data_IF_593145397423
#
_entry.id   IF_593145397423
#
_cell.length_a   1.000
_cell.length_b   1.000
_cell.length_c   1.000
_cell.angle_alpha   90.00
_cell.angle_beta   90.00
_cell.angle_gamma   90.00
#
_symmetry.space_group_name_H-M   'P 1'
#
loop_
_entity.id
_entity.type
_entity.pdbx_description
1 polymer ?
#
# COMPACT_ATOMS: atom_id res chain seq x y z
N UNK A 1 -1.66 18.94 -5.66
CA UNK A 1 -2.77 17.32 -5.23
C UNK A 1 -2.14 16.28 -6.71
N UNK A 2 -1.61 15.23 -6.76
CA UNK A 2 -1.43 14.22 -7.70
C UNK A 2 -2.05 13.13 -7.47
N UNK A 3 -2.64 12.46 -8.66
CA UNK A 3 -4.05 11.54 -8.81
C UNK A 3 -3.83 11.12 -9.85
N UNK A 4 -3.94 9.81 -10.37
CA UNK A 4 -4.77 9.06 -11.34
C UNK A 4 -3.21 8.80 -11.95
N UNK A 5 -2.30 8.87 -11.05
CA UNK A 5 -0.84 8.51 -12.05
C UNK A 5 -0.45 6.94 -12.36
N UNK A 6 0.17 6.65 -13.34
CA UNK A 6 0.38 4.96 -13.46
C UNK A 6 0.95 4.21 -12.30
N UNK A 7 2.08 5.30 -12.06
CA UNK A 7 3.27 5.16 -10.90
C UNK A 7 2.99 6.00 -10.34
N UNK A 8 3.68 6.08 -8.51
CA UNK A 8 4.23 7.39 -7.86
C UNK A 8 5.00 6.69 -6.98
N UNK A 9 6.45 7.48 -6.67
CA UNK A 9 7.76 7.13 -5.62
C UNK A 9 7.30 7.83 -4.47
N UNK A 10 7.88 7.42 -3.42
CA UNK A 10 7.73 7.90 -1.89
C UNK A 10 8.75 7.91 -0.93
N UNK A 11 9.43 7.90 -0.74
CA UNK A 11 10.82 8.12 0.34
C UNK A 11 10.17 8.11 2.24
N UNK A 12 11.01 8.14 3.44
CA UNK A 12 10.78 8.31 4.65
C UNK A 12 9.30 7.96 4.84
N UNK A 13 8.76 6.52 4.16
CA UNK A 13 7.62 6.00 4.76
C UNK A 13 7.03 5.23 5.27
N UNK A 14 5.99 5.73 6.25
CA UNK A 14 5.25 4.91 7.23
C UNK A 14 3.97 4.38 6.48
N UNK A 15 3.75 3.16 7.15
CA UNK A 15 2.01 2.63 6.72
C UNK A 15 1.57 2.23 8.43
N UNK A 16 0.68 2.55 7.86
CA UNK A 16 -0.43 3.00 8.90
C UNK A 16 -1.98 2.45 8.44
N UNK A 17 -2.58 1.48 9.85
CA UNK A 17 -4.14 1.24 9.52
C UNK A 17 -4.62 1.80 10.92
N UNK A 18 -6.04 1.93 10.38
CA UNK A 18 -6.58 2.69 11.38
C UNK A 18 -7.82 1.00 12.32
N UNK A 19 -7.59 0.14 13.16
CA UNK A 19 -8.41 -0.80 13.74
C UNK A 19 -9.79 -0.18 13.80
N UNK A 20 -9.92 0.84 14.30
CA UNK A 20 -11.18 0.96 14.58
C UNK A 20 -11.87 1.71 13.12
N UNK A 21 -11.16 2.16 12.27
CA UNK A 21 -12.20 2.70 10.94
C UNK A 21 -12.26 1.07 10.15
N UNK A 22 -11.14 -0.09 10.57
CA UNK A 22 -11.75 -1.60 9.94
C UNK A 22 -12.71 -1.78 10.69
N UNK A 23 -12.78 -1.91 11.94
CA UNK A 23 -13.75 -2.77 12.38
C UNK A 23 -15.43 -1.78 11.90
N UNK A 24 -15.54 -0.83 12.32
CA UNK A 24 -16.42 0.22 11.45
C UNK A 24 -16.81 0.06 10.47
N UNK A 25 -15.89 -0.15 8.99
CA UNK A 25 -16.11 -0.78 7.73
C UNK A 25 -16.85 -2.46 7.92
N UNK A 26 -16.44 -3.38 8.56
CA UNK A 26 -16.99 -4.72 8.70
C UNK A 26 -18.43 -4.44 9.37
N UNK A 27 -18.42 -3.68 10.60
CA UNK A 27 -19.92 -3.99 10.97
C UNK A 27 -20.97 -2.88 10.18
N UNK A 28 -20.33 -2.09 9.80
CA UNK A 28 -21.07 -1.49 8.62
C UNK A 28 -21.42 -1.71 7.36
N UNK A 29 -20.70 -2.45 7.24
CA UNK A 29 -20.54 -2.99 5.40
C UNK A 29 -19.82 -2.22 4.67
N UNK A 30 -19.55 -1.18 5.06
CA UNK A 30 -19.56 -0.25 3.82
C UNK A 30 -17.70 -0.24 3.75
N UNK A 31 -17.15 0.10 2.54
CA UNK A 31 -16.05 0.13 2.14
C UNK A 31 -15.63 1.72 2.47
N UNK A 32 -14.38 1.49 3.55
CA UNK A 32 -14.06 3.07 4.10
C UNK A 32 -12.24 2.99 4.04
N UNK A 33 -11.63 4.24 3.61
CA UNK A 33 -10.34 4.04 4.33
C UNK A 33 -9.81 3.92 5.03
N UNK A 34 -9.21 3.19 5.31
CA UNK A 34 -8.48 2.15 7.07
C UNK A 34 -7.38 1.97 7.16
N UNK A 35 -6.55 1.63 5.53
CA UNK A 35 -4.96 1.76 5.22
C UNK A 35 -4.68 2.05 4.77
N UNK A 36 -3.56 3.33 4.62
CA UNK A 36 -2.86 3.83 4.17
C UNK A 36 -0.95 4.25 4.36
N UNK A 37 -0.78 5.01 3.56
CA UNK A 37 0.69 5.34 3.61
C UNK A 37 0.81 6.70 4.02
N UNK A 38 2.00 7.16 4.59
CA UNK A 38 2.36 8.64 4.73
C UNK A 38 3.88 8.37 4.41
N UNK A 39 4.18 9.61 3.58
CA UNK A 39 5.79 9.76 2.92
C UNK A 39 5.85 10.82 2.14
N UNK A 40 7.15 11.32 2.01
CA UNK A 40 7.72 12.29 0.92
C UNK A 40 7.83 11.97 -0.71
N UNK A 41 6.53 12.44 -1.39
CA UNK A 41 6.87 12.51 -2.99
C UNK A 41 8.18 12.55 -3.86
N UNK A 42 8.68 11.78 -4.03
CA UNK A 42 10.32 12.06 -5.17
C UNK A 42 10.02 12.20 -6.28
N UNK A 43 9.31 11.31 -6.75
CA UNK A 43 9.28 10.59 -8.49
C UNK A 43 7.66 10.35 -8.91
N UNK A 44 7.59 10.61 -10.45
CA UNK A 44 6.38 10.04 -10.90
C UNK A 44 6.95 9.57 -12.41
N UNK A 45 7.42 8.14 -12.05
CA UNK A 45 8.13 7.41 -13.17
C UNK A 45 7.46 7.24 -14.53
N UNK A 46 7.73 7.02 -15.64
CA UNK A 46 7.02 7.00 -16.52
C UNK A 46 7.55 5.23 -16.78
N UNK A 47 8.44 4.63 -16.20
CA UNK A 47 9.01 3.24 -16.22
C UNK A 47 8.80 2.75 -15.31
N UNK A 48 8.26 1.69 -15.06
CA UNK A 48 7.82 0.79 -13.67
C UNK A 48 9.31 -0.16 -13.65
N UNK A 49 10.39 -0.15 -12.96
CA UNK A 49 11.28 -1.25 -12.47
C UNK A 49 10.49 -1.43 -11.45
N UNK A 50 10.00 -3.07 -11.11
CA UNK A 50 10.12 -3.98 -9.82
C UNK A 50 11.10 -4.83 -9.53
N UNK A 51 12.30 -4.85 -10.19
CA UNK A 51 13.49 -5.49 -9.76
C UNK A 51 14.12 -5.45 -8.35
N UNK A 52 14.47 -6.40 -7.61
CA UNK A 52 14.47 -6.45 -6.22
C UNK A 52 13.88 -5.81 -5.16
N UNK A 53 12.36 -5.39 -6.04
CA UNK A 53 11.34 -4.78 -4.95
C UNK A 53 10.50 -5.69 -4.18
N UNK A 54 10.13 -5.91 -3.18
CA UNK A 54 8.85 -6.87 -2.66
C UNK A 54 7.62 -6.04 -2.47
N UNK A 55 6.22 -7.11 -2.70
CA UNK A 55 5.51 -6.90 -2.97
C UNK A 55 5.11 -6.75 -1.73
N UNK A 56 4.08 -5.45 -0.83
CA UNK A 56 3.19 -5.29 0.23
C UNK A 56 2.15 -5.04 0.11
N UNK A 57 1.44 -5.89 0.86
CA UNK A 57 -0.15 -6.39 1.09
C UNK A 57 -0.50 -5.44 2.16
N UNK A 58 -2.28 -5.75 1.99
CA UNK A 58 -3.08 -5.42 3.64
C UNK A 58 -4.01 -6.29 3.15
N UNK A 59 -4.23 -7.30 3.71
CA UNK A 59 -5.72 -7.75 4.02
C UNK A 59 -6.67 -7.48 5.33
N UNK A 60 -7.87 -6.82 4.69
CA UNK A 60 -8.88 -6.22 5.75
C UNK A 60 -9.29 -7.29 6.47
N UNK A 61 -9.51 -8.32 6.34
CA UNK A 61 -10.33 -9.73 6.78
C UNK A 61 -10.33 -9.37 8.82
N UNK A 62 -11.39 -9.82 8.75
CA UNK A 62 -11.23 -9.48 10.63
C UNK A 62 -10.20 -10.64 11.31
N UNK A 63 -9.88 -12.38 10.69
CA UNK A 63 -8.98 -12.40 11.13
C UNK A 63 -7.71 -12.30 11.10
N UNK A 64 -7.20 -11.31 10.52
CA UNK A 64 -5.97 -10.76 9.65
C UNK A 64 -5.36 -9.92 10.90
N UNK A 65 -4.32 -9.47 11.04
CA UNK A 65 -3.56 -8.39 11.79
C UNK A 65 -4.10 -7.26 10.44
N UNK A 66 -4.20 -6.19 11.72
CA UNK A 66 -4.37 -4.92 11.03
C UNK A 66 -3.35 -4.03 10.80
N UNK A 67 -2.15 -4.96 9.63
CA UNK A 67 -0.25 -4.56 9.83
C UNK A 67 -0.70 -4.69 8.10
N UNK A 68 0.08 -4.10 7.17
CA UNK A 68 0.79 -4.43 6.26
C UNK A 68 2.16 -5.31 6.18
N UNK A 69 1.96 -6.06 5.23
CA UNK A 69 2.90 -7.80 5.57
C UNK A 69 3.98 -7.93 3.84
N UNK A 70 5.06 -8.20 4.38
CA UNK A 70 5.47 -8.65 3.11
C UNK A 70 5.09 -10.20 2.73
N UNK A 71 5.43 -10.78 1.66
CA UNK A 71 6.07 -12.19 1.55
C UNK A 71 5.55 -12.63 2.55
N UNK A 72 6.68 -12.82 3.11
CA UNK A 72 6.82 -14.43 4.27
C UNK A 72 5.89 -14.17 5.29
N UNK A 73 4.95 -12.72 4.97
CA UNK A 73 3.82 -12.39 6.34
C UNK A 73 4.60 -11.46 7.14
N UNK A 74 5.37 -11.27 7.23
CA UNK A 74 6.15 -10.45 8.06
C UNK A 74 6.04 -8.85 7.93
N UNK A 75 5.63 -8.41 9.24
CA UNK A 75 4.77 -6.91 8.99
C UNK A 75 5.46 -5.49 8.93
N UNK A 76 5.16 -4.83 7.76
CA UNK A 76 5.81 -3.97 7.23
C UNK A 76 5.24 -2.91 7.57
N UNK A 77 6.15 -1.49 8.87
CA UNK A 77 5.44 -0.28 9.28
C UNK A 77 6.09 0.50 8.99
N UNK A 78 7.09 0.69 7.91
CA UNK A 78 8.33 1.63 7.90
C UNK A 78 9.27 1.32 6.49
N UNK A 79 9.57 2.30 5.37
CA UNK A 79 9.98 1.49 4.55
C UNK A 79 10.84 2.88 4.35
N UNK A 80 12.14 2.53 3.64
CA UNK A 80 12.99 3.86 2.91
C UNK A 80 12.30 4.47 1.76
N UNK A 81 11.67 3.69 1.14
CA UNK A 81 11.53 3.91 -0.39
C UNK A 81 10.41 2.82 -0.46
N UNK A 82 8.92 3.50 -1.04
CA UNK A 82 7.59 2.55 -1.81
C UNK A 82 7.43 3.25 -3.02
N UNK A 83 7.33 2.63 -3.84
CA UNK A 83 6.74 2.35 -5.55
C UNK A 83 5.38 1.81 -5.10
N UNK A 84 4.35 2.78 -5.45
CA UNK A 84 3.30 2.48 -6.09
C UNK A 84 3.17 2.52 -7.20
N UNK A 85 3.04 1.17 -7.87
CA UNK A 85 2.42 0.91 -9.59
C UNK A 85 1.70 -0.20 -9.98
N UNK A 86 0.69 -0.19 -10.86
CA UNK A 86 0.08 -0.90 -11.31
C UNK A 86 1.18 -2.22 -11.92
N UNK A 87 0.42 -3.41 -11.53
CA UNK A 87 0.71 -4.30 -12.16
C UNK A 87 0.86 -4.67 -13.43
N UNK A 88 2.32 -5.16 -13.96
CA UNK A 88 2.49 -4.96 -15.48
C UNK A 88 1.34 -5.97 -16.08
N UNK A 89 0.78 -7.29 -15.46
CA UNK A 89 -0.05 -8.57 -15.80
C UNK A 89 -1.59 -7.45 -15.62
N UNK A 90 -2.08 -6.30 -14.15
CA UNK A 90 -2.92 -6.00 -14.39
C UNK A 90 -2.91 -4.84 -14.16
N UNK A 91 -3.34 -3.80 -15.29
CA UNK A 91 -2.94 -2.78 -15.21
C UNK A 91 -4.51 -1.85 -14.21
N UNK A 92 -5.69 -2.51 -13.60
CA UNK A 92 -6.31 -2.43 -13.10
C UNK A 92 -6.27 -2.23 -11.37
N UNK A 93 -5.26 -2.76 -11.03
CA UNK A 93 -4.52 -2.83 -9.89
C UNK A 93 -3.13 -2.48 -9.36
N UNK A 94 -3.66 -1.45 -8.64
CA UNK A 94 -2.43 -1.09 -7.88
C UNK A 94 -1.90 -1.70 -6.87
N UNK A 95 -0.35 -1.98 -6.54
CA UNK A 95 0.41 -2.53 -5.37
C UNK A 95 1.37 -1.54 -5.19
N UNK A 96 1.61 -1.78 -3.66
CA UNK A 96 2.84 -0.86 -2.66
C UNK A 96 4.30 -2.11 -3.12
N UNK A 97 5.10 -1.49 -3.57
CA UNK A 97 6.34 -2.05 -3.45
C UNK A 97 7.39 -1.37 -2.74
N UNK A 98 8.07 -2.20 -1.63
CA UNK A 98 9.46 -1.69 -1.01
C UNK A 98 10.94 -2.28 -1.34
#
# INVERSE_FOLDING_TARGET
MIANVPAIELVDVIFKVSEVGRARSHRLGHRTVHAWVLGTVTALPEAVVLDGLTQVTYNPAPERPATFTGPDGVPVRQAARVLFACAPDNPARGYAWV
#
